data_IF_693238009775
#
_entry.id   IF_693238009775
#
_cell.length_a   1.000
_cell.length_b   1.000
_cell.length_c   1.000
_cell.angle_alpha   90.00
_cell.angle_beta   90.00
_cell.angle_gamma   90.00
#
_symmetry.space_group_name_H-M   'P 1'
#
loop_
_entity.id
_entity.type
_entity.pdbx_description
1 polymer ?
#
# COMPACT_ATOMS: atom_id res chain seq x y z
N UNK A 1 -0.19 -0.50 -16.20
CA UNK A 1 0.01 -1.48 -15.14
C UNK A 1 -1.15 -2.48 -14.97
N UNK A 2 -0.77 -3.20 -15.03
CA UNK A 2 -1.40 -4.68 -14.52
C UNK A 2 -1.24 -5.01 -13.39
N UNK A 3 -2.39 -4.24 -12.01
CA UNK A 3 -2.25 -4.93 -10.81
C UNK A 3 -3.79 -6.01 -10.69
N UNK A 4 -2.89 -7.14 -10.74
CA UNK A 4 -3.89 -8.39 -11.20
C UNK A 4 -4.14 -8.58 -9.76
N UNK A 5 -4.58 -8.45 -8.80
CA UNK A 5 -5.02 -8.82 -7.62
C UNK A 5 -4.63 -7.96 -6.00
N UNK A 6 -5.11 -8.35 -5.02
CA UNK A 6 -4.33 -7.89 -3.71
C UNK A 6 -3.40 -8.15 -3.43
N UNK A 7 -2.60 -7.74 -2.59
CA UNK A 7 -1.36 -8.00 -1.80
C UNK A 7 -1.00 -9.06 -1.32
N UNK A 8 -2.15 -9.38 -0.39
CA UNK A 8 -2.31 -10.80 0.34
C UNK A 8 -3.73 -10.49 0.49
N UNK A 9 -4.06 -12.03 1.09
CA UNK A 9 -5.85 -11.69 1.62
C UNK A 9 -6.10 -11.64 2.79
N UNK A 10 -5.50 -11.58 3.45
CA UNK A 10 -5.44 -11.72 4.82
C UNK A 10 -4.20 -10.95 5.80
N UNK A 11 -4.20 -10.42 6.66
CA UNK A 11 -3.05 -9.84 7.61
C UNK A 11 -2.75 -11.19 8.67
N UNK A 12 -2.62 -12.47 8.32
CA UNK A 12 -2.64 -13.11 8.90
C UNK A 12 -1.70 -13.88 8.71
N UNK A 13 -0.52 -14.46 9.40
CA UNK A 13 0.53 -15.42 9.37
C UNK A 13 0.14 -16.58 8.45
N UNK A 14 -1.01 -17.08 8.24
CA UNK A 14 -1.75 -18.69 7.58
C UNK A 14 -1.45 -18.12 6.00
N UNK A 15 -1.81 -16.64 5.42
CA UNK A 15 -1.29 -16.07 4.48
C UNK A 15 0.02 -16.26 3.70
N UNK A 16 0.31 -16.77 2.68
CA UNK A 16 1.35 -16.69 2.11
C UNK A 16 2.45 -15.98 1.93
N UNK A 17 1.69 -14.54 1.08
CA UNK A 17 1.35 -13.40 0.31
C UNK A 17 1.92 -12.35 1.52
N UNK A 18 1.14 -12.03 2.66
CA UNK A 18 1.23 -11.59 4.14
C UNK A 18 2.98 -12.31 4.30
N UNK A 19 3.18 -13.38 4.58
CA UNK A 19 4.03 -14.10 5.21
C UNK A 19 5.61 -13.39 4.32
N UNK A 20 5.50 -13.34 2.62
CA UNK A 20 6.26 -12.51 1.89
C UNK A 20 6.31 -11.32 2.73
N UNK A 21 5.60 -10.76 2.50
CA UNK A 21 5.34 -9.51 2.88
C UNK A 21 6.62 -9.20 4.00
N UNK A 22 6.10 -9.86 4.81
CA UNK A 22 6.47 -9.73 6.85
C UNK A 22 8.19 -9.57 6.56
N UNK A 23 8.69 -10.40 5.44
CA UNK A 23 10.23 -11.21 5.46
C UNK A 23 10.69 -9.42 4.39
N UNK A 24 10.00 -8.95 3.47
CA UNK A 24 10.09 -8.47 2.87
C UNK A 24 9.96 -6.45 3.52
N UNK A 25 9.45 -6.49 4.20
CA UNK A 25 8.55 -5.36 5.49
C UNK A 25 10.33 -3.98 5.31
N UNK A 26 10.83 -4.72 6.29
CA UNK A 26 12.49 -3.64 6.65
C UNK A 26 12.92 -3.04 5.62
N UNK A 27 13.43 -3.87 4.73
CA UNK A 27 13.80 -4.12 3.03
C UNK A 27 12.83 -2.72 1.90
N UNK A 28 11.60 -2.66 2.31
CA UNK A 28 11.16 -1.92 1.36
C UNK A 28 10.54 -2.96 0.66
N UNK A 29 11.20 -4.35 -0.14
CA UNK A 29 11.03 -4.93 -1.55
C UNK A 29 10.28 -6.08 -1.34
N UNK A 30 8.84 -5.42 -0.94
CA UNK A 30 7.86 -7.03 -1.21
C UNK A 30 7.65 -6.80 -3.14
N UNK A 31 7.55 -7.79 -3.53
CA UNK A 31 7.63 -7.85 -4.61
C UNK A 31 6.12 -7.18 -5.23
N UNK A 32 4.98 -7.45 -5.35
CA UNK A 32 3.60 -7.06 -5.07
C UNK A 32 3.31 -5.68 -5.90
N UNK A 33 4.69 -4.57 -4.63
CA UNK A 33 4.80 -2.80 -4.68
C UNK A 33 5.77 -2.69 -5.90
N UNK A 34 6.75 -3.72 -6.39
CA UNK A 34 8.05 -3.51 -7.54
C UNK A 34 7.87 -2.29 -8.47
N UNK A 35 6.59 -3.02 -8.82
CA UNK A 35 5.90 -1.31 -10.13
C UNK A 35 5.34 -0.23 -9.94
N UNK A 36 4.75 0.01 -8.64
CA UNK A 36 4.80 1.03 -8.22
C UNK A 36 5.32 2.55 -8.02
N UNK A 37 5.18 3.23 -8.31
CA UNK A 37 5.57 4.87 -7.95
C UNK A 37 6.31 4.99 -6.88
N UNK A 38 7.49 5.53 -6.20
CA UNK A 38 8.12 5.62 -5.22
C UNK A 38 7.12 5.84 -3.70
N UNK A 39 6.56 7.62 -3.91
CA UNK A 39 5.53 7.74 -3.20
C UNK A 39 4.19 7.18 -3.31
N UNK A 40 3.26 6.36 -3.65
CA UNK A 40 2.02 5.55 -3.12
C UNK A 40 2.73 4.54 -2.88
N UNK A 41 4.20 3.76 -3.13
CA UNK A 41 4.53 2.63 -2.35
C UNK A 41 4.84 3.07 -1.06
N UNK A 42 5.70 4.07 -0.75
CA UNK A 42 6.23 4.53 0.77
C UNK A 42 4.60 4.71 1.43
N UNK A 43 4.01 5.44 0.98
CA UNK A 43 2.34 5.48 1.68
C UNK A 43 1.58 4.15 1.91
N UNK A 44 1.84 2.94 1.33
CA UNK A 44 1.28 1.72 1.51
C UNK A 44 2.18 0.70 2.23
N UNK A 45 3.65 1.01 2.43
CA UNK A 45 4.41 0.60 3.41
C UNK A 45 3.89 1.13 4.81
N UNK A 46 3.50 2.51 4.94
CA UNK A 46 3.15 3.34 5.99
C UNK A 46 1.73 2.70 6.56
N UNK A 47 0.33 2.48 5.59
CA UNK A 47 -0.36 1.85 5.79
C UNK A 47 -0.68 0.41 5.97
N UNK A 48 -0.02 -0.34 5.28
CA UNK A 48 0.08 -1.52 5.65
C UNK A 48 1.42 -2.40 7.09
N UNK A 49 1.52 -0.91 7.63
CA UNK A 49 2.54 -1.25 8.73
C UNK A 49 2.19 -2.63 10.05
N UNK A 50 3.40 -3.71 10.08
CA UNK A 50 2.69 -4.90 10.36
C UNK A 50 2.64 -4.55 12.40
N UNK A 51 3.13 -3.82 12.99
CA UNK A 51 2.38 -3.06 13.50
C UNK A 51 0.92 -2.48 14.00
N UNK A 52 -0.19 -2.58 13.89
CA UNK A 52 -1.30 -1.23 13.84
C UNK A 52 -0.87 0.04 14.75
N UNK A 53 0.11 -0.02 15.46
CA UNK A 53 0.08 1.29 16.32
C UNK A 53 1.10 2.28 15.51
N UNK A 54 1.80 1.75 14.71
CA UNK A 54 2.72 2.39 13.99
C UNK A 54 2.26 2.60 12.35
N UNK A 55 0.32 2.40 12.34
CA UNK A 55 -0.06 2.81 10.76
C UNK A 55 0.01 3.96 11.12
N UNK A 56 0.17 4.60 9.81
CA UNK A 56 -0.02 5.65 9.17
C UNK A 56 -1.68 6.14 9.54
N UNK A 57 -1.97 7.37 10.33
CA UNK A 57 -3.61 7.95 10.14
C UNK A 57 -4.16 8.35 8.74
N UNK A 58 -5.69 8.27 8.84
CA UNK A 58 -6.35 9.01 8.27
C UNK A 58 -5.67 10.60 8.03
N UNK A 59 -5.66 11.20 8.95
CA UNK A 59 -5.75 12.94 9.10
C UNK A 59 -3.65 12.94 8.35
N UNK A 60 -3.09 11.71 8.58
CA UNK A 60 -1.74 12.54 8.01
C UNK A 60 -1.64 11.84 6.29
N UNK A 61 -2.43 10.58 5.72
CA UNK A 61 -2.86 10.62 4.89
C UNK A 61 -2.94 11.39 3.78
N UNK A 62 -4.21 11.95 4.28
CA UNK A 62 -4.45 13.03 3.51
C UNK A 62 -3.58 14.30 3.43
N UNK A 63 -3.37 14.72 4.24
CA UNK A 63 -1.69 15.54 4.48
C UNK A 63 -0.75 15.45 3.54
N UNK A 64 -0.29 13.63 3.15
CA UNK A 64 0.66 13.52 2.52
C UNK A 64 0.76 14.58 1.07
N UNK A 65 2.43 15.06 0.83
CA UNK A 65 2.29 15.11 -0.51
C UNK A 65 1.70 14.45 -1.63
N UNK A 66 1.82 13.22 -1.65
CA UNK A 66 1.31 12.33 -2.89
C UNK A 66 -0.32 12.91 -3.06
N UNK A 67 -1.10 12.66 -1.97
CA UNK A 67 -2.59 12.61 -1.87
C UNK A 67 -3.15 14.30 -2.25
N UNK A 68 -1.89 15.18 -1.78
CA UNK A 68 -2.58 16.72 -2.21
C UNK A 68 -2.95 16.82 -3.66
N UNK A 69 -1.65 15.63 -4.80
CA UNK A 69 -2.02 15.87 -5.72
C UNK A 69 -3.04 14.56 -6.58
N UNK A 70 -3.48 14.03 -5.37
CA UNK A 70 -5.01 13.18 -6.21
C UNK A 70 -6.27 14.43 -6.07
N UNK A 71 -6.30 14.19 -7.39
CA UNK A 71 -8.07 14.37 -7.28
C UNK A 71 -9.30 13.30 -7.44
N UNK A 72 -10.08 13.60 -6.35
CA UNK A 72 -10.98 12.58 -6.01
C UNK A 72 -11.89 12.74 -7.22
N UNK A 73 -12.06 13.70 -8.20
CA UNK A 73 -12.89 13.25 -9.27
C UNK A 73 -13.06 12.76 -10.40
N UNK A 74 -11.65 12.11 -10.36
CA UNK A 74 -10.40 11.51 -11.99
C UNK A 74 -10.71 10.41 -11.15
N UNK A 75 -10.82 9.63 -10.06
CA UNK A 75 -10.80 8.32 -9.57
C UNK A 75 -12.22 7.73 -10.24
N UNK A 76 -13.14 7.79 -10.56
CA UNK A 76 -14.49 7.48 -11.32
C UNK A 76 -14.28 6.61 -12.55
N UNK A 77 -13.03 6.85 -13.24
CA UNK A 77 -12.90 6.37 -14.45
C UNK A 77 -12.77 4.73 -14.50
N UNK A 78 -11.84 4.08 -13.24
CA UNK A 78 -12.03 2.85 -13.82
C UNK A 78 -12.94 1.37 -13.74
N UNK A 79 -14.28 1.91 -13.95
CA UNK A 79 -15.40 1.21 -13.83
C UNK A 79 -16.01 1.27 -15.66
N UNK A 80 -15.29 1.09 -16.44
CA UNK A 80 -15.16 -0.02 -17.79
C UNK A 80 -15.03 -0.92 -18.07
#
# INVERSE_FOLDING_TARGET
MHYSGVPFNSAERKDSEYRLYLRAFEDKRFIGFSEMPNEPRKLLYSMLHPDPELRITVSEIINSPWMQGVNAYYVRECDR
#
